data_IF_491560608642
#
_entry.id   IF_491560608642
#
_cell.length_a   1.000
_cell.length_b   1.000
_cell.length_c   1.000
_cell.angle_alpha   90.00
_cell.angle_beta   90.00
_cell.angle_gamma   90.00
#
_symmetry.space_group_name_H-M   'P 1'
#
loop_
_entity.id
_entity.type
_entity.pdbx_description
1 polymer ?
#
# COMPACT_ATOMS: atom_id res chain seq x y z
N UNK A 1 -4.86 10.95 24.36
CA UNK A 1 -4.30 11.30 23.35
C UNK A 1 -4.88 11.66 21.99
N UNK A 2 -5.78 11.71 21.46
CA UNK A 2 -6.51 11.06 20.21
C UNK A 2 -5.87 11.81 19.22
N UNK A 3 -5.16 12.85 18.71
CA UNK A 3 -4.39 13.24 18.16
C UNK A 3 -3.12 12.23 17.19
N UNK A 4 -2.65 12.18 18.42
CA UNK A 4 -1.43 11.20 17.63
C UNK A 4 -1.60 9.99 16.62
N UNK A 5 -2.41 9.00 17.63
CA UNK A 5 -3.13 8.23 17.15
C UNK A 5 -3.91 7.85 15.75
N UNK A 6 -4.64 9.15 15.65
CA UNK A 6 -5.51 9.83 13.96
C UNK A 6 -4.31 10.04 12.75
N UNK A 7 -3.11 10.25 13.78
CA UNK A 7 -2.02 11.24 12.58
C UNK A 7 -1.17 9.96 12.01
N UNK A 8 -1.13 8.75 12.85
CA UNK A 8 -0.38 7.65 12.86
C UNK A 8 -0.92 6.43 11.68
N UNK A 9 -2.86 6.62 12.13
CA UNK A 9 -3.46 5.92 11.06
C UNK A 9 -3.44 6.32 9.84
N UNK A 10 -3.86 7.72 9.40
CA UNK A 10 -3.87 8.24 8.20
C UNK A 10 -2.23 8.32 7.37
N UNK A 11 -1.63 8.30 8.48
CA UNK A 11 -0.05 8.03 8.26
C UNK A 11 0.05 6.96 6.99
N UNK A 12 -0.41 5.71 7.97
CA UNK A 12 -0.61 4.08 7.40
C UNK A 12 -0.82 3.90 6.25
N UNK A 13 -2.06 4.24 5.97
CA UNK A 13 -3.10 3.74 5.44
C UNK A 13 -2.76 4.66 3.84
N UNK A 14 -1.90 5.76 4.34
CA UNK A 14 -1.58 6.96 2.54
C UNK A 14 -0.16 6.44 2.47
N UNK A 15 0.58 5.89 3.50
CA UNK A 15 1.84 5.18 2.43
C UNK A 15 1.56 3.97 2.59
N UNK A 16 0.64 3.02 3.17
CA UNK A 16 0.11 1.78 2.17
C UNK A 16 -0.40 2.14 0.34
N UNK A 17 -1.56 2.87 0.36
CA UNK A 17 -1.89 3.28 -1.08
C UNK A 17 -1.17 3.58 -1.95
N UNK A 18 -0.25 4.54 -1.39
CA UNK A 18 1.32 5.17 -2.21
C UNK A 18 2.10 4.12 -2.42
N UNK A 19 2.56 2.89 -1.53
CA UNK A 19 3.42 1.92 -1.98
C UNK A 19 2.88 0.93 -2.47
N UNK A 20 1.40 0.41 -2.61
CA UNK A 20 0.39 -0.42 -3.41
C UNK A 20 0.74 0.28 -5.21
N UNK A 21 0.40 1.30 -5.25
CA UNK A 21 0.40 2.14 -6.51
C UNK A 21 1.46 1.97 -7.13
N UNK A 22 2.52 2.49 -6.68
CA UNK A 22 4.35 2.46 -7.10
C UNK A 22 4.71 0.81 -7.77
N UNK A 23 4.23 -0.04 -6.66
CA UNK A 23 4.66 -1.38 -6.95
C UNK A 23 3.33 -2.15 -8.20
N UNK A 24 2.35 -1.77 -7.96
CA UNK A 24 1.66 -1.88 -9.65
C UNK A 24 2.26 -1.46 -10.73
N UNK A 25 2.43 -0.20 -10.67
CA UNK A 25 3.01 0.47 -11.73
C UNK A 25 4.22 -0.20 -12.25
N UNK A 26 5.37 -0.28 -11.51
CA UNK A 26 6.64 -1.53 -11.87
C UNK A 26 6.19 -2.68 -12.26
N UNK A 27 5.64 -2.98 -11.86
CA UNK A 27 5.11 -4.65 -12.69
C UNK A 27 4.23 -4.43 -13.35
N UNK A 28 3.59 -3.53 -14.25
CA UNK A 28 3.06 -2.93 -15.37
C UNK A 28 4.25 -2.80 -16.37
N UNK A 29 4.80 -2.24 -15.79
CA UNK A 29 6.00 -1.74 -17.00
C UNK A 29 6.90 -3.49 -17.37
N UNK A 30 7.34 -3.69 -16.15
CA UNK A 30 7.89 -5.22 -16.52
C UNK A 30 7.15 -6.01 -17.24
N UNK A 31 5.49 -6.21 -17.18
CA UNK A 31 4.74 -6.71 -18.03
C UNK A 31 5.32 -6.48 -19.30
N UNK A 32 4.64 -5.35 -19.55
CA UNK A 32 5.08 -4.34 -21.14
C UNK A 32 5.87 -4.88 -21.97
N UNK A 33 6.98 -4.02 -21.28
CA UNK A 33 8.33 -4.45 -21.76
C UNK A 33 8.47 -5.87 -22.14
N UNK A 34 8.17 -7.09 -20.97
CA UNK A 34 8.60 -8.52 -21.99
C UNK A 34 7.75 -8.86 -22.91
N UNK A 35 6.22 -8.37 -22.76
CA UNK A 35 5.40 -8.83 -24.37
C UNK A 35 6.02 -8.27 -25.64
N UNK A 36 6.30 -7.18 -25.31
CA UNK A 36 7.13 -5.85 -26.16
C UNK A 36 8.47 -6.73 -26.78
N UNK A 37 9.34 -6.98 -26.07
CA UNK A 37 10.53 -7.88 -26.52
C UNK A 37 10.21 -9.47 -27.02
N UNK A 38 9.39 -10.00 -26.38
CA UNK A 38 8.94 -10.98 -26.70
C UNK A 38 8.33 -10.69 -28.45
N UNK A 39 7.31 -10.12 -28.78
CA UNK A 39 6.90 -9.69 -29.92
C UNK A 39 7.55 -9.19 -30.80
N UNK A 40 8.80 -8.62 -30.64
CA UNK A 40 10.16 -8.39 -31.41
C UNK A 40 10.90 -9.44 -31.60
N UNK A 41 11.37 -9.93 -31.01
CA UNK A 41 11.56 -11.48 -31.19
C UNK A 41 11.00 -12.27 -32.14
N UNK A 42 9.73 -12.38 -31.96
CA UNK A 42 9.01 -13.66 -33.06
C UNK A 42 8.96 -12.72 -34.16
N UNK A 43 8.79 -11.27 -34.39
CA UNK A 43 9.26 -10.58 -35.71
C UNK A 43 10.34 -11.16 -36.49
N UNK A 44 11.92 -10.41 -35.44
CA UNK A 44 13.04 -10.66 -35.70
C UNK A 44 12.90 -12.25 -36.12
N UNK A 45 12.39 -12.97 -36.00
CA UNK A 45 12.94 -14.75 -35.82
C UNK A 45 12.07 -14.78 -37.68
N UNK A 46 10.78 -14.34 -37.78
CA UNK A 46 10.45 -14.36 -38.93
C UNK A 46 11.70 -14.11 -39.97
N UNK A 47 11.73 -12.86 -40.16
CA UNK A 47 12.73 -12.46 -40.93
C UNK A 47 14.02 -12.66 -40.82
N UNK A 48 14.81 -13.02 -39.42
CA UNK A 48 16.00 -13.47 -39.49
C UNK A 48 16.19 -14.61 -38.43
N UNK A 49 15.65 -16.10 -38.88
CA UNK A 49 15.84 -16.94 -38.02
C UNK A 49 17.02 -17.12 -37.12
N UNK A 50 16.66 -17.14 -35.55
CA UNK A 50 18.04 -17.06 -34.79
C UNK A 50 18.29 -18.32 -34.61
N UNK A 51 19.83 -18.26 -34.69
CA UNK A 51 20.36 -19.84 -34.74
C UNK A 51 20.76 -20.34 -33.99
N UNK A 52 20.57 -21.55 -33.64
CA UNK A 52 20.60 -22.60 -32.51
C UNK A 52 21.52 -22.25 -31.33
N UNK A 53 20.34 -21.84 -30.40
CA UNK A 53 20.81 -21.45 -29.22
C UNK A 53 21.74 -22.22 -28.50
N UNK A 54 23.61 -22.21 -27.81
CA UNK A 54 24.16 -22.88 -27.79
C UNK A 54 23.56 -23.73 -26.05
N UNK A 55 24.05 -25.03 -25.87
CA UNK A 55 23.31 -25.70 -24.53
C UNK A 55 23.35 -23.99 -23.39
N UNK A 56 22.14 -24.36 -22.97
CA UNK A 56 22.04 -23.56 -21.37
C UNK A 56 23.26 -23.52 -20.43
N UNK A 57 24.49 -22.60 -20.79
CA UNK A 57 25.01 -22.82 -19.31
C UNK A 57 24.35 -22.10 -18.46
N UNK A 58 24.78 -22.72 -17.15
CA UNK A 58 23.72 -22.58 -15.69
C UNK A 58 24.59 -20.89 -15.73
N UNK A 59 23.77 -20.42 -16.18
CA UNK A 59 24.60 -19.23 -15.79
C UNK A 59 23.78 -18.28 -14.35
N UNK A 60 24.90 -18.75 -13.06
CA UNK A 60 24.46 -18.54 -11.70
C UNK A 60 24.17 -16.83 -12.08
N UNK A 61 22.93 -16.86 -11.39
CA UNK A 61 22.12 -15.69 -11.64
C UNK A 61 22.84 -14.76 -10.63
N UNK A 62 23.61 -14.12 -10.29
CA UNK A 62 24.30 -12.85 -9.70
C UNK A 62 23.17 -12.50 -9.48
N UNK A 63 22.78 -12.45 -7.70
CA UNK A 63 22.09 -11.87 -7.16
C UNK A 63 21.89 -10.67 -7.28
N UNK A 64 20.83 -10.31 -8.08
CA UNK A 64 20.44 -9.23 -8.76
C UNK A 64 20.19 -7.98 -7.24
N UNK A 65 20.95 -6.76 -7.44
CA UNK A 65 20.08 -6.12 -6.86
C UNK A 65 18.90 -5.64 -6.57
N UNK A 66 17.95 -6.12 -7.58
CA UNK A 66 17.01 -6.14 -7.48
C UNK A 66 16.26 -7.36 -6.32
N UNK A 67 16.59 -8.55 -6.75
CA UNK A 67 16.40 -9.50 -5.41
C UNK A 67 16.92 -9.14 -4.20
N UNK A 68 18.13 -8.38 -3.79
CA UNK A 68 17.83 -7.90 -2.48
C UNK A 68 16.92 -7.05 -1.76
N UNK A 69 16.95 -6.42 -2.71
CA UNK A 69 15.81 -4.90 -2.76
C UNK A 69 14.26 -5.76 -2.40
N UNK A 70 13.76 -6.62 -3.03
CA UNK A 70 13.08 -7.88 -2.60
C UNK A 70 12.80 -8.20 -1.65
N UNK A 71 14.28 -9.19 -1.10
CA UNK A 71 13.98 -9.30 -0.13
C UNK A 71 13.86 -8.25 1.21
N UNK A 72 14.78 -7.56 1.51
CA UNK A 72 14.55 -6.13 2.53
C UNK A 72 13.44 -5.76 2.35
N UNK A 73 12.48 -5.42 1.26
CA UNK A 73 11.07 -5.27 1.17
C UNK A 73 9.74 -6.41 2.00
N UNK A 74 10.47 -7.30 1.33
CA UNK A 74 9.59 -8.18 2.20
C UNK A 74 9.77 -8.09 3.21
N UNK A 75 11.00 -8.31 4.06
CA UNK A 75 10.86 -8.02 5.26
C UNK A 75 10.56 -7.17 6.29
N UNK A 76 10.38 -6.00 5.39
CA UNK A 76 9.72 -4.68 5.77
C UNK A 76 8.09 -4.81 6.19
N UNK A 77 7.81 -5.37 4.92
CA UNK A 77 6.21 -6.00 5.04
C UNK A 77 5.97 -6.46 5.93
N UNK A 78 6.88 -7.83 6.11
CA UNK A 78 6.55 -8.84 7.31
C UNK A 78 6.23 -8.30 8.40
N UNK A 79 7.49 -7.18 8.97
CA UNK A 79 7.41 -6.80 10.01
C UNK A 79 6.20 -5.65 10.53
N UNK A 80 5.72 -5.33 9.24
CA UNK A 80 4.66 -4.11 9.51
C UNK A 80 3.69 -5.11 9.57
N UNK A 81 3.36 -6.25 8.59
CA UNK A 81 1.64 -7.15 8.97
C UNK A 81 2.23 -7.60 10.75
N UNK A 82 3.27 -8.17 10.74
CA UNK A 82 3.42 -8.65 12.46
C UNK A 82 2.72 -7.48 13.73
N UNK A 83 3.52 -6.50 13.44
CA UNK A 83 3.12 -5.43 13.71
C UNK A 83 1.53 -4.98 14.17
N UNK A 84 0.71 -4.89 13.11
CA UNK A 84 -0.45 -4.65 12.44
C UNK A 84 -1.41 -5.74 13.46
N UNK A 85 -0.70 -7.05 13.08
CA UNK A 85 -1.61 -8.08 13.85
C UNK A 85 -1.28 -8.20 15.38
N UNK A 86 -0.13 -7.76 15.80
CA UNK A 86 -0.46 -7.41 17.14
C UNK A 86 -0.68 -6.47 18.21
N UNK A 87 -1.42 -5.52 17.26
CA UNK A 87 -2.33 -4.72 17.92
C UNK A 87 -3.62 -4.73 17.87
N UNK A 88 -4.03 -4.90 19.08
CA UNK A 88 -5.19 -5.22 19.46
C UNK A 88 -6.57 -4.67 19.08
N UNK A 89 -7.14 -4.87 17.74
CA UNK A 89 -8.09 -3.82 17.25
C UNK A 89 -9.36 -3.82 18.05
N UNK A 90 -9.96 -4.64 19.17
CA UNK A 90 -11.21 -4.70 20.07
C UNK A 90 -10.55 -3.12 20.40
N UNK A 91 -9.69 -3.19 21.52
CA UNK A 91 -9.49 -1.87 22.44
C UNK A 91 -9.78 -1.06 21.25
N UNK A 92 -8.97 -0.56 20.50
CA UNK A 92 -8.56 0.85 19.66
C UNK A 92 -9.74 1.20 19.15
N UNK A 93 -10.32 -0.19 18.41
CA UNK A 93 -11.30 0.28 17.45
C UNK A 93 -12.56 0.91 18.88
N UNK A 94 -12.63 0.32 19.95
CA UNK A 94 -13.78 0.54 20.92
C UNK A 94 -13.46 1.82 21.52
N UNK A 95 -12.00 2.09 21.35
CA UNK A 95 -11.41 3.91 21.61
C UNK A 95 -11.63 4.41 20.85
N UNK A 96 -11.33 4.65 19.75
CA UNK A 96 -11.70 5.31 18.21
C UNK A 96 -13.53 5.43 18.28
N UNK A 97 -14.15 4.83 18.52
CA UNK A 97 -15.28 4.83 18.43
C UNK A 97 -15.86 5.97 19.26
N UNK A 98 -15.68 5.08 20.90
CA UNK A 98 -15.93 6.54 22.08
C UNK A 98 -15.33 7.59 21.64
N UNK A 99 -14.39 7.92 21.10
CA UNK A 99 -13.41 9.45 20.63
C UNK A 99 -14.21 10.02 19.73
N UNK A 100 -15.16 9.39 18.88
CA UNK A 100 -15.88 9.90 17.50
C UNK A 100 -17.60 10.30 17.78
N UNK A 101 -17.95 9.68 18.68
CA UNK A 101 -18.88 9.59 19.59
C UNK A 101 -19.08 10.90 20.52
N UNK A 102 -17.82 11.05 21.00
CA UNK A 102 -17.62 12.06 22.13
C UNK A 102 -17.72 13.38 21.88
N UNK A 103 -17.01 13.44 20.12
CA UNK A 103 -16.40 14.54 19.51
C UNK A 103 -18.17 14.89 18.69
N UNK A 104 -18.49 13.88 18.35
CA UNK A 104 -20.22 14.28 17.70
C UNK A 104 -21.27 14.90 18.81
N UNK A 105 -21.34 13.97 20.01
CA UNK A 105 -21.85 14.73 21.11
C UNK A 105 -21.54 16.51 21.46
N UNK A 106 -20.25 16.29 21.38
CA UNK A 106 -19.91 17.47 21.86
C UNK A 106 -19.96 18.69 20.70
N UNK A 107 -20.11 18.40 19.99
CA UNK A 107 -20.54 19.60 18.64
C UNK A 107 -22.10 19.72 18.31
N UNK A 108 -22.87 18.24 18.94
CA UNK A 108 -24.52 18.41 19.22
C UNK A 108 -24.96 19.43 20.52
N UNK A 109 -24.29 19.34 21.65
CA UNK A 109 -24.64 20.01 22.98
C UNK A 109 -24.00 21.13 22.39
N UNK A 110 -23.05 22.07 22.17
CA UNK A 110 -22.66 23.46 21.35
C UNK A 110 -23.94 23.65 20.44
N UNK A 111 -24.25 23.10 19.55
CA UNK A 111 -25.40 23.15 18.90
C UNK A 111 -26.56 24.03 19.26
N UNK A 112 -27.03 22.44 20.58
CA UNK A 112 -28.25 22.93 21.23
C UNK A 112 -27.92 23.98 21.98
N UNK A 113 -27.15 24.38 22.42
CA UNK A 113 -27.02 25.44 23.14
C UNK A 113 -26.53 26.88 22.59
N UNK A 114 -26.11 26.85 20.99
CA UNK A 114 -26.63 28.09 20.65
C UNK A 114 -27.92 28.64 19.50
N UNK A 115 -28.74 27.44 20.08
CA UNK A 115 -30.30 27.80 19.40
C UNK A 115 -30.80 29.04 20.77
N UNK A 116 -31.44 29.84 19.90
CA UNK A 116 -31.98 30.75 21.18
C UNK A 116 -33.25 30.39 21.13
N UNK A 117 -33.49 30.67 22.82
CA UNK A 117 -35.20 30.05 23.08
C UNK A 117 -35.99 31.36 22.24
N UNK A 118 -37.13 30.69 21.60
CA UNK A 118 -38.19 31.77 21.27
C UNK A 118 -38.61 32.22 22.69
N UNK A 119 -38.46 33.67 22.56
CA UNK A 119 -38.89 34.29 23.40
C UNK A 119 -40.45 34.76 23.46
N UNK A 120 -41.82 34.28 24.26
CA UNK A 120 -43.04 34.30 23.60
C UNK A 120 -43.41 33.11 24.56
N UNK A 121 -44.49 33.66 25.45
CA UNK A 121 -45.44 33.81 26.55
C UNK A 121 -45.65 34.47 27.61
#
# INVERSE_FOLDING_TARGET
MGFTSGLIGGFTVTASLLYLSVAIHQQNRLRQSASLRQQALVLTNIVEPLPVAPPPTSREARTSIVEQAKDRWNADVERTVRWVASVDWNDRAAEGFKNIVALGKRGFDKAKDEVPKPSGS
#
